data_IF_795396944796
#
_entry.id   IF_795396944796
#
_cell.length_a   1.000
_cell.length_b   1.000
_cell.length_c   1.000
_cell.angle_alpha   90.00
_cell.angle_beta   90.00
_cell.angle_gamma   90.00
#
_symmetry.space_group_name_H-M   'P 1'
#
loop_
_entity.id
_entity.type
_entity.pdbx_description
1 polymer ?
#
# COMPACT_ATOMS: atom_id res chain seq x y z
N UNK A 1 -6.89 -6.84 28.35
CA UNK A 1 -6.28 -6.73 29.25
C UNK A 1 -6.46 -4.76 29.25
N UNK A 2 -5.89 -4.65 29.66
CA UNK A 2 -5.80 -2.87 29.99
C UNK A 2 -4.02 -2.20 28.99
N UNK A 3 -4.36 -1.56 28.00
CA UNK A 3 -3.15 -1.47 27.31
C UNK A 3 -2.95 0.01 26.99
N UNK A 4 -1.82 0.85 26.24
CA UNK A 4 -1.54 1.82 25.71
C UNK A 4 -0.57 2.01 25.10
N UNK A 5 -0.86 3.30 23.94
CA UNK A 5 0.19 3.26 22.87
C UNK A 5 0.26 4.82 23.72
N UNK A 6 1.99 4.85 23.03
CA UNK A 6 3.32 5.86 23.61
C UNK A 6 3.16 6.45 22.32
N UNK A 7 3.37 7.48 22.20
CA UNK A 7 4.03 8.31 20.71
C UNK A 7 5.53 9.22 21.27
N UNK A 8 6.06 8.71 20.29
CA UNK A 8 7.09 9.35 19.99
C UNK A 8 7.67 11.02 21.08
N UNK A 9 6.37 11.94 20.55
CA UNK A 9 5.96 12.79 20.88
C UNK A 9 5.70 13.08 23.21
N UNK A 10 5.64 11.68 23.45
CA UNK A 10 5.21 11.85 24.77
C UNK A 10 3.33 11.38 24.63
N UNK A 11 3.03 11.48 24.22
CA UNK A 11 1.23 11.60 24.12
C UNK A 11 1.22 9.73 24.49
N UNK A 12 0.10 10.15 25.05
CA UNK A 12 -0.46 8.36 25.20
C UNK A 12 -2.01 8.33 26.03
N UNK A 13 -2.23 7.37 24.98
CA UNK A 13 -3.53 6.52 24.65
C UNK A 13 -3.67 5.35 25.60
N UNK A 14 -4.61 5.25 26.81
CA UNK A 14 -5.01 4.40 27.01
C UNK A 14 -6.40 3.82 26.37
N UNK A 15 -6.44 2.34 26.31
CA UNK A 15 -7.84 1.63 26.10
C UNK A 15 -7.63 0.12 26.52
N UNK A 16 -8.40 -0.85 25.95
CA UNK A 16 -8.40 -2.74 26.18
C UNK A 16 -7.07 -3.09 25.03
N UNK A 17 -6.44 -4.34 25.39
CA UNK A 17 -5.01 -4.38 24.92
C UNK A 17 -5.92 -6.19 24.31
N UNK A 18 -5.66 -6.09 22.94
CA UNK A 18 -6.21 -7.81 22.32
C UNK A 18 -4.26 -8.13 22.13
N UNK A 19 -4.13 -8.94 22.57
CA UNK A 19 -2.94 -9.45 22.22
C UNK A 19 -1.69 -9.08 23.65
N UNK A 20 -0.25 -8.88 23.30
CA UNK A 20 0.34 -8.76 24.57
C UNK A 20 1.45 -8.27 24.59
N UNK A 21 2.35 -8.63 23.19
CA UNK A 21 4.03 -8.51 23.31
C UNK A 21 3.84 -7.03 22.58
N UNK A 22 5.27 -6.00 23.66
CA UNK A 22 5.84 -4.45 23.22
C UNK A 22 5.75 -5.14 21.50
N UNK A 23 5.27 -3.85 20.87
CA UNK A 23 5.47 -3.95 19.38
C UNK A 23 5.57 -2.34 18.87
N UNK A 24 6.35 -1.59 18.15
CA UNK A 24 6.88 -0.88 17.40
C UNK A 24 6.87 -0.82 16.08
N UNK A 25 6.57 0.79 15.72
CA UNK A 25 6.23 0.97 14.30
C UNK A 25 5.49 2.30 14.50
N UNK A 26 5.89 2.91 12.74
CA UNK A 26 5.51 3.62 12.65
C UNK A 26 3.69 3.87 12.37
N UNK A 27 3.23 5.18 13.40
CA UNK A 27 1.84 5.21 13.61
C UNK A 27 0.97 5.90 12.66
N UNK A 28 0.00 4.96 11.72
CA UNK A 28 -0.29 5.83 10.48
C UNK A 28 -1.66 5.61 10.87
N UNK A 29 -2.70 6.92 10.05
CA UNK A 29 -4.57 6.62 10.20
C UNK A 29 -4.62 6.44 8.99
N UNK A 30 -6.10 5.58 8.75
CA UNK A 30 -6.92 5.30 7.48
C UNK A 30 -7.68 5.94 7.78
N UNK A 31 -8.70 6.47 6.46
CA UNK A 31 -9.99 6.61 6.62
C UNK A 31 -11.27 6.64 5.76
N UNK A 32 -10.49 5.11 6.05
CA UNK A 32 -11.52 4.61 4.97
C UNK A 32 -12.76 4.02 6.12
N UNK A 33 -14.23 3.70 5.20
CA UNK A 33 -14.97 3.32 6.12
C UNK A 33 -15.50 1.61 6.42
N UNK A 34 -14.85 1.37 5.40
CA UNK A 34 -14.59 -0.34 5.44
C UNK A 34 -13.26 -0.90 4.94
N UNK A 35 -13.37 -2.38 4.56
CA UNK A 35 -12.03 -2.62 4.66
C UNK A 35 -10.88 -3.20 5.14
N UNK A 36 -11.01 -2.99 6.53
CA UNK A 36 -10.23 -3.24 7.71
C UNK A 36 -9.34 -4.33 7.65
N UNK A 37 -10.13 -5.37 7.13
CA UNK A 37 -9.33 -7.33 6.77
C UNK A 37 -8.21 -6.38 5.79
N UNK A 38 -8.41 -6.18 4.34
CA UNK A 38 -8.06 -5.88 3.46
C UNK A 38 -7.01 -4.75 3.72
N UNK A 39 -7.36 -3.98 4.64
CA UNK A 39 -6.24 -2.75 5.18
C UNK A 39 -4.67 -3.82 5.71
N UNK A 40 -5.23 -5.34 6.96
CA UNK A 40 -4.34 -5.49 7.54
C UNK A 40 -3.54 -6.33 6.92
N UNK A 41 -4.16 -6.88 5.62
CA UNK A 41 -3.14 -7.92 4.50
C UNK A 41 -2.42 -7.31 3.88
N UNK A 42 -2.95 -5.98 3.15
CA UNK A 42 -2.06 -5.24 2.22
C UNK A 42 -0.34 -5.36 2.86
N UNK A 43 0.65 -5.66 1.87
CA UNK A 43 1.89 -5.50 2.22
C UNK A 43 2.38 -4.18 2.45
N UNK A 44 1.86 -3.38 1.72
CA UNK A 44 2.26 -1.64 2.09
C UNK A 44 2.17 -1.44 3.25
N UNK A 45 1.54 -1.89 4.09
CA UNK A 45 1.38 -1.48 5.57
C UNK A 45 2.17 -2.76 6.71
N UNK A 46 3.64 -2.36 6.12
CA UNK A 46 4.57 -3.43 6.82
C UNK A 46 5.09 -2.73 7.56
N UNK A 47 5.22 -2.82 8.81
CA UNK A 47 5.87 -2.40 10.44
C UNK A 47 5.35 -1.02 10.78
N UNK A 48 3.59 -0.95 10.12
CA UNK A 48 3.13 0.20 10.65
C UNK A 48 2.37 -0.48 11.71
N UNK A 49 1.79 0.62 12.55
CA UNK A 49 0.77 0.61 13.44
C UNK A 49 -0.36 1.34 12.97
N UNK A 50 -1.32 0.90 12.65
CA UNK A 50 -2.18 1.14 12.08
C UNK A 50 -3.40 2.01 12.46
N UNK A 51 -4.12 3.28 12.69
CA UNK A 51 -5.24 3.39 13.70
C UNK A 51 -6.21 3.80 12.38
N UNK A 52 -7.59 3.33 12.92
CA UNK A 52 -8.32 3.70 11.99
C UNK A 52 -9.51 4.04 12.22
N UNK A 53 -9.94 5.32 11.58
CA UNK A 53 -10.80 6.15 11.94
C UNK A 53 -12.48 6.11 12.08
N UNK A 54 -12.69 5.23 11.17
CA UNK A 54 -14.04 4.78 11.67
C UNK A 54 -14.24 4.26 13.12
N UNK A 55 -15.57 4.30 13.66
CA UNK A 55 -15.34 3.88 15.11
C UNK A 55 -15.72 2.45 15.48
N UNK A 56 -16.14 1.76 14.65
CA UNK A 56 -16.46 0.20 14.50
C UNK A 56 -16.35 -0.86 13.49
N UNK A 57 -15.32 -1.56 14.13
CA UNK A 57 -14.54 -2.36 13.06
C UNK A 57 -14.42 -3.97 13.58
N UNK A 58 -15.12 -4.70 12.47
CA UNK A 58 -14.95 -6.00 13.40
C UNK A 58 -16.60 -6.71 12.96
N UNK A 59 -17.61 -4.97 12.15
CA UNK A 59 -18.89 -5.56 12.35
C UNK A 59 -19.28 -6.64 11.20
N UNK A 60 -18.64 -6.91 10.15
CA UNK A 60 -18.93 -8.17 8.87
C UNK A 60 -18.35 -9.13 9.18
N UNK A 61 -17.14 -9.23 10.19
CA UNK A 61 -16.41 -10.37 10.13
C UNK A 61 -14.82 -10.38 9.06
N UNK A 62 -14.45 -11.83 9.05
CA UNK A 62 -13.51 -11.85 7.99
C UNK A 62 -14.24 -13.06 7.20
N UNK A 63 -13.37 -12.88 5.97
CA UNK A 63 -13.39 -13.60 4.94
C UNK A 63 -11.86 -13.79 3.98
N UNK A 64 -11.77 -15.22 3.84
CA UNK A 64 -10.87 -15.55 2.98
C UNK A 64 -10.55 -14.98 1.49
N UNK A 65 -11.75 -14.71 0.95
CA UNK A 65 -11.33 -14.45 -0.49
C UNK A 65 -11.43 -12.75 -0.62
N UNK A 66 -11.24 -11.96 0.59
CA UNK A 66 -11.00 -10.32 0.44
C UNK A 66 -9.76 -10.22 0.88
N UNK A 67 -8.59 -11.06 1.30
CA UNK A 67 -7.37 -11.12 1.72
C UNK A 67 -6.26 -10.25 0.64
N UNK A 68 -5.68 -9.63 0.71
CA UNK A 68 -5.04 -8.79 -0.32
C UNK A 68 -3.34 -9.45 -0.54
N UNK A 69 -2.87 -10.30 0.86
CA UNK A 69 -1.70 -11.44 1.01
C UNK A 69 -1.90 -12.16 1.55
N UNK A 70 -1.11 -13.09 1.91
CA UNK A 70 -1.25 -14.53 2.83
C UNK A 70 -1.02 -14.25 4.23
N UNK A 71 -0.91 -13.10 4.83
CA UNK A 71 -1.10 -12.35 6.27
C UNK A 71 -1.26 -11.48 6.47
N UNK A 72 -0.93 -11.10 7.95
CA UNK A 72 -0.84 -9.61 7.64
C UNK A 72 0.21 -9.25 8.01
N UNK A 73 0.11 -7.59 7.68
CA UNK A 73 1.73 -7.50 7.68
C UNK A 73 1.99 -5.83 8.49
N UNK A 74 0.66 -5.71 8.72
CA UNK A 74 1.01 -4.38 10.05
C UNK A 74 1.73 -4.87 11.39
N UNK A 75 2.28 -3.85 11.81
CA UNK A 75 2.56 -4.53 13.39
C UNK A 75 1.41 -4.46 14.98
N UNK A 76 0.40 -3.74 14.28
CA UNK A 76 -0.46 -3.45 15.39
C UNK A 76 -2.03 -2.53 14.78
N UNK A 77 -2.65 -2.73 15.26
CA UNK A 77 -3.97 -2.33 14.92
C UNK A 77 -4.69 -1.45 16.30
N UNK A 78 -5.18 -0.17 15.91
CA UNK A 78 -5.70 0.52 16.48
C UNK A 78 -7.05 0.98 16.55
N UNK A 79 -8.33 0.63 17.15
CA UNK A 79 -9.52 1.03 16.93
C UNK A 79 -10.74 1.35 17.64
N UNK A 80 -11.43 2.26 17.48
CA UNK A 80 -12.43 2.44 18.40
C UNK A 80 -12.98 1.57 19.15
N UNK A 81 -13.86 1.28 18.31
CA UNK A 81 -15.06 -0.40 19.05
C UNK A 81 -14.55 -1.59 18.08
N UNK A 82 -14.37 -2.67 19.12
CA UNK A 82 -13.96 -4.05 18.20
C UNK A 82 -15.34 -4.75 18.45
N UNK A 83 -15.86 -5.29 17.14
CA UNK A 83 -17.00 -5.69 17.50
C UNK A 83 -16.57 -7.16 17.27
N UNK A 84 -17.30 -7.85 18.33
CA UNK A 84 -17.35 -9.51 18.62
C UNK A 84 -18.69 -10.27 18.15
N UNK A 85 -19.45 -9.21 17.43
CA UNK A 85 -20.97 -9.54 17.04
C UNK A 85 -21.29 -9.20 15.29
N UNK A 86 -20.29 -10.01 14.55
CA UNK A 86 -20.32 -9.92 13.03
C UNK A 86 -22.14 -10.05 12.05
N UNK A 87 -22.19 -8.89 11.42
CA UNK A 87 -23.68 -9.06 10.76
C UNK A 87 -23.46 -9.24 9.16
N UNK A 88 -22.28 -10.07 8.49
CA UNK A 88 -22.45 -10.25 7.70
C UNK A 88 -22.98 -11.74 6.95
N UNK A 89 -23.63 -12.07 5.92
CA UNK A 89 -24.33 -13.35 5.52
C UNK A 89 -22.28 -14.20 5.00
N UNK A 90 -21.46 -13.63 4.74
CA UNK A 90 -20.53 -14.14 4.24
C UNK A 90 -19.20 -14.49 5.07
N UNK A 91 -19.28 -13.93 6.43
CA UNK A 91 -18.93 -13.93 7.62
C UNK A 91 -18.69 -15.29 7.99
N UNK A 92 -17.23 -15.67 7.90
CA UNK A 92 -16.13 -16.69 8.35
C UNK A 92 -15.67 -16.87 9.30
N UNK A 93 -15.22 -15.82 10.34
CA UNK A 93 -14.52 -16.01 11.81
C UNK A 93 -14.92 -14.59 12.05
N UNK A 94 -15.01 -14.49 13.62
CA UNK A 94 -14.32 -12.74 14.14
C UNK A 94 -13.49 -12.08 14.05
N UNK A 95 -12.90 -11.11 14.03
CA UNK A 95 -12.04 -9.63 13.61
C UNK A 95 -11.09 -10.17 14.86
N UNK A 96 -11.47 -10.36 16.03
CA UNK A 96 -10.77 -10.44 17.13
C UNK A 96 -10.21 -11.59 16.99
N UNK A 97 -10.92 -12.99 16.95
CA UNK A 97 -9.93 -14.33 17.10
C UNK A 97 -8.91 -14.41 15.41
N UNK A 98 -9.16 -13.68 14.18
CA UNK A 98 -8.22 -13.56 13.23
C UNK A 98 -7.25 -12.51 13.38
N UNK A 99 -7.23 -11.45 14.48
CA UNK A 99 -6.42 -10.91 14.91
C UNK A 99 -5.28 -11.57 15.96
N UNK A 100 -5.74 -12.54 16.60
CA UNK A 100 -5.05 -13.63 17.84
C UNK A 100 -4.30 -14.79 17.20
N UNK A 101 -5.27 -14.71 16.14
CA UNK A 101 -4.33 -16.23 15.58
C UNK A 101 -3.21 -15.82 14.88
N UNK A 102 -3.14 -14.18 14.27
CA UNK A 102 -1.85 -13.96 13.60
C UNK A 102 -1.28 -13.03 14.34
N UNK A 103 -1.55 -13.39 15.80
CA UNK A 103 -0.41 -12.76 16.55
C UNK A 103 -0.55 -11.02 16.41
N UNK A 104 -1.40 -9.89 15.87
CA UNK A 104 -1.80 -9.05 15.82
C UNK A 104 -2.28 -8.01 17.07
N UNK A 105 -1.65 -7.39 17.94
CA UNK A 105 -1.74 -6.61 18.64
C UNK A 105 -2.78 -5.65 17.97
N UNK A 106 -3.90 -5.14 18.71
CA UNK A 106 -4.83 -4.37 19.25
C UNK A 106 -5.53 -3.60 20.00
N UNK A 107 -4.74 -2.49 20.09
CA UNK A 107 -5.76 -1.54 21.26
C UNK A 107 -6.99 -1.33 20.53
N UNK A 108 -8.11 -1.06 22.01
CA UNK A 108 -9.72 -0.56 21.52
C UNK A 108 -10.03 -0.53 22.36
N UNK A 109 -11.06 0.34 22.68
CA UNK A 109 -11.75 1.31 23.23
C UNK A 109 -11.04 2.57 23.92
N UNK A 110 -10.36 2.95 22.83
CA UNK A 110 -9.76 4.13 22.76
C UNK A 110 -9.76 5.67 21.45
N UNK A 111 -9.98 6.18 21.94
CA UNK A 111 -10.11 8.05 20.90
C UNK A 111 -9.31 7.98 20.10
N UNK A 112 -9.50 7.49 19.00
CA UNK A 112 -8.70 7.59 17.76
C UNK A 112 -9.12 8.79 16.71
N UNK A 113 -10.15 9.49 17.20
CA UNK A 113 -10.30 10.90 16.92
C UNK A 113 -9.11 11.52 17.44
N UNK A 114 -8.41 11.47 18.95
CA UNK A 114 -7.55 12.34 19.36
C UNK A 114 -6.15 11.71 18.68
N UNK A 115 -5.97 10.76 18.74
CA UNK A 115 -4.60 9.73 17.92
C UNK A 115 -4.42 10.43 16.44
N UNK A 116 -5.72 10.66 15.58
CA UNK A 116 -6.05 11.25 14.05
C UNK A 116 -5.00 12.35 14.51
N UNK A 117 -5.81 12.90 15.17
CA UNK A 117 -5.37 14.93 15.55
C UNK A 117 -3.83 15.04 16.04
N UNK A 118 -3.45 14.48 16.57
CA UNK A 118 -1.78 14.40 16.85
C UNK A 118 -1.02 13.88 15.51
N UNK A 119 -1.30 13.00 14.79
CA UNK A 119 -0.57 12.72 14.04
C UNK A 119 -0.55 13.80 12.56
N UNK A 120 -1.99 14.17 12.33
CA UNK A 120 -2.15 14.98 11.50
C UNK A 120 -1.36 16.40 11.90
N UNK A 121 -1.09 17.10 13.02
CA UNK A 121 -0.79 17.72 13.49
C UNK A 121 0.83 18.00 13.30
N UNK A 122 0.92 16.92 13.79
CA UNK A 122 2.80 16.51 14.40
C UNK A 122 3.36 15.50 12.98
N UNK A 123 2.34 15.35 12.34
CA UNK A 123 3.10 14.02 11.21
C UNK A 123 3.04 12.49 11.94
N UNK A 124 3.16 11.59 10.81
CA UNK A 124 3.41 10.28 11.60
C UNK A 124 4.54 10.22 12.25
N UNK A 125 4.43 9.43 13.02
CA UNK A 125 6.08 9.04 14.12
C UNK A 125 5.94 7.59 14.41
N UNK A 126 6.79 7.33 14.80
CA UNK A 126 6.90 6.38 15.74
C UNK A 126 5.86 6.18 17.15
N UNK A 127 5.46 4.79 17.20
CA UNK A 127 4.44 4.38 18.23
C UNK A 127 5.13 3.48 19.34
N UNK A 128 4.81 3.35 20.24
CA UNK A 128 4.47 1.73 21.40
C UNK A 128 3.68 1.44 21.45
N UNK A 129 3.00 0.12 21.04
CA UNK A 129 2.09 -0.72 21.70
C UNK A 129 2.41 -1.41 23.05
N UNK A 130 1.83 -1.69 24.00
CA UNK A 130 2.05 -2.13 25.12
C UNK A 130 1.28 -2.48 26.26
N UNK A 131 0.86 -3.40 27.36
CA UNK A 131 0.22 -3.06 28.53
C UNK A 131 0.48 -1.87 28.91
N UNK A 132 -0.13 -1.48 30.09
CA UNK A 132 -0.57 -0.28 30.83
C UNK A 132 0.08 -0.21 32.22
N UNK A 133 0.71 -1.39 32.31
CA UNK A 133 2.01 -1.78 33.24
C UNK A 133 3.17 -1.69 32.99
N UNK A 134 3.68 -1.81 31.21
CA UNK A 134 4.84 -1.68 30.96
C UNK A 134 5.61 -0.51 31.39
N UNK A 135 6.80 -0.86 31.52
CA UNK A 135 7.69 0.40 32.25
C UNK A 135 8.05 1.66 31.39
N UNK A 136 8.15 2.86 31.45
CA UNK A 136 7.95 4.24 30.54
C UNK A 136 9.73 3.85 30.32
N UNK A 137 10.49 3.52 31.26
CA UNK A 137 12.09 3.63 31.08
C UNK A 137 12.22 2.57 29.93
N UNK A 138 11.51 1.23 29.68
CA UNK A 138 11.72 0.09 28.96
C UNK A 138 10.72 0.68 27.70
N UNK A 139 9.93 1.41 27.79
CA UNK A 139 9.23 2.51 26.39
C UNK A 139 10.81 2.90 25.94
N UNK A 140 11.39 4.06 26.49
CA UNK A 140 12.22 4.63 26.08
C UNK A 140 13.10 4.09 25.39
N UNK A 141 13.82 2.65 25.58
CA UNK A 141 14.52 2.06 24.95
C UNK A 141 13.97 1.47 23.49
N UNK A 142 12.57 0.68 23.69
CA UNK A 142 12.60 0.83 22.76
C UNK A 142 11.90 2.07 21.44
N UNK A 143 11.84 3.13 21.86
CA UNK A 143 12.06 4.06 20.84
C UNK A 143 13.33 4.63 20.03
N UNK A 144 14.33 3.86 20.97
CA UNK A 144 15.86 4.50 20.16
C UNK A 144 16.54 3.18 18.99
N UNK A 145 15.22 2.08 18.94
CA UNK A 145 15.44 1.05 17.83
C UNK A 145 14.80 1.66 16.48
N UNK A 146 15.66 1.58 15.83
CA UNK A 146 15.35 2.10 13.98
C UNK A 146 14.69 1.48 13.78
N UNK A 147 13.65 1.74 12.58
CA UNK A 147 12.78 1.29 11.97
C UNK A 147 13.44 0.47 11.09
N UNK A 148 13.01 -1.22 10.17
CA UNK A 148 13.10 -1.55 9.16
C UNK A 148 13.19 -0.44 7.85
N UNK A 149 14.41 -0.67 7.25
CA UNK A 149 14.45 -0.26 5.73
C UNK A 149 14.13 -1.09 4.65
N UNK A 150 14.61 -2.60 5.23
CA UNK A 150 14.34 -3.55 4.22
C UNK A 150 12.56 -4.25 3.55
N UNK A 151 11.88 -3.20 4.16
CA UNK A 151 10.02 -3.93 3.79
C UNK A 151 10.16 -4.80 2.65
N UNK A 152 10.45 -4.11 1.64
CA UNK A 152 10.31 -4.55 0.09
C UNK A 152 11.10 -6.03 0.45
N UNK A 153 12.09 -6.01 0.38
CA UNK A 153 12.66 -7.39 0.75
C UNK A 153 12.18 -8.43 1.78
N UNK A 154 11.01 -7.95 2.67
CA UNK A 154 10.46 -9.32 3.64
C UNK A 154 9.81 -9.34 3.16
N UNK A 155 8.86 -8.51 2.17
CA UNK A 155 7.48 -8.69 1.41
C UNK A 155 7.00 -9.32 0.03
N UNK A 156 8.21 -8.92 -0.48
CA UNK A 156 8.24 -9.51 -2.22
C UNK A 156 8.38 -11.27 -2.18
N UNK A 157 7.54 -11.54 -3.24
CA UNK A 157 8.23 -13.25 -3.52
C UNK A 157 9.48 -13.51 -3.43
N UNK A 158 9.86 -14.85 -2.82
CA UNK A 158 11.21 -15.55 -3.23
C UNK A 158 11.30 -16.20 -4.12
N UNK A 159 10.64 -16.58 -5.07
CA UNK A 159 10.67 -17.05 -6.28
C UNK A 159 9.60 -16.46 -7.32
N UNK A 160 10.12 -16.63 -8.63
CA UNK A 160 9.37 -16.18 -9.45
C UNK A 160 8.29 -17.47 -9.92
N UNK A 161 6.74 -16.88 -9.63
CA UNK A 161 5.49 -17.74 -9.96
C UNK A 161 4.95 -17.34 -11.14
N UNK A 162 3.94 -18.31 -11.40
CA UNK A 162 3.38 -18.22 -13.16
C UNK A 162 1.86 -18.29 -12.24
N UNK A 163 1.26 -17.64 -13.09
CA UNK A 163 -0.50 -17.08 -12.53
C UNK A 163 -1.06 -17.23 -14.00
N UNK A 164 -2.55 -17.55 -13.60
CA UNK A 164 -3.76 -16.88 -14.81
C UNK A 164 -3.76 -18.12 -15.82
N UNK A 165 -4.40 -17.72 -16.87
CA UNK A 165 -5.05 -18.79 -18.23
C UNK A 165 -3.49 -18.80 -18.96
N UNK A 166 -3.06 -19.96 -19.45
CA UNK A 166 -2.00 -20.42 -19.93
C UNK A 166 -2.11 -19.62 -21.53
N UNK A 167 -3.32 -19.59 -21.78
CA UNK A 167 -3.99 -19.34 -23.12
C UNK A 167 -4.14 -18.03 -23.14
N UNK A 168 -4.48 -17.09 -21.80
CA UNK A 168 -4.25 -15.65 -22.06
C UNK A 168 -3.95 -14.67 -23.60
N UNK A 169 -4.36 -13.80 -23.72
CA UNK A 169 -4.24 -13.06 -24.97
C UNK A 169 -2.62 -12.49 -24.25
N UNK A 170 -2.24 -11.60 -23.26
CA UNK A 170 -1.15 -11.03 -23.00
C UNK A 170 -0.29 -11.78 -22.00
N UNK A 171 1.09 -11.68 -22.04
CA UNK A 171 2.00 -12.03 -20.95
C UNK A 171 2.38 -10.77 -20.41
N UNK A 172 2.38 -10.91 -19.15
CA UNK A 172 2.73 -9.32 -18.32
C UNK A 172 4.11 -10.13 -17.00
N UNK A 173 5.21 -9.51 -16.84
CA UNK A 173 5.70 -9.77 -15.72
C UNK A 173 5.58 -8.75 -15.24
N UNK A 174 5.63 -8.97 -13.45
CA UNK A 174 4.64 -8.25 -12.40
C UNK A 174 6.38 -8.50 -11.94
N UNK A 175 6.68 -7.04 -11.47
CA UNK A 175 7.92 -7.01 -9.82
C UNK A 175 6.89 -6.47 -8.85
N UNK A 176 7.59 -7.50 -8.05
CA UNK A 176 6.59 -7.60 -6.60
C UNK A 176 7.15 -6.86 -5.88
N UNK A 177 6.85 -5.48 -5.54
CA UNK A 177 7.46 -4.89 -4.59
C UNK A 177 6.65 -5.02 -3.16
N UNK A 178 5.49 -5.75 -3.21
CA UNK A 178 4.40 -5.84 -2.28
C UNK A 178 3.38 -5.81 -2.80
N UNK A 179 3.06 -6.67 -3.82
CA UNK A 179 1.76 -6.93 -4.67
C UNK A 179 0.27 -7.52 -3.72
N UNK A 180 -0.42 -6.52 -4.15
CA UNK A 180 -1.94 -6.56 -3.31
C UNK A 180 -2.18 -8.09 -4.37
N UNK A 181 -3.03 -8.88 -3.85
CA UNK A 181 -3.65 -10.16 -4.30
C UNK A 181 -4.71 -9.53 -5.57
N UNK A 182 -5.33 -8.17 -5.38
CA UNK A 182 -6.26 -7.87 -6.02
C UNK A 182 -5.65 -6.97 -7.31
N UNK A 183 -5.00 -6.75 -7.36
CA UNK A 183 -4.12 -6.37 -8.38
C UNK A 183 -3.37 -7.34 -9.69
N UNK A 184 -3.47 -8.15 -9.03
CA UNK A 184 -2.78 -9.50 -9.55
C UNK A 184 -4.19 -10.10 -10.33
N UNK A 185 -5.09 -10.67 -9.67
CA UNK A 185 -7.07 -10.67 -9.96
C UNK A 185 -7.05 -9.49 -10.98
N UNK A 186 -6.65 -8.49 -10.77
CA UNK A 186 -7.20 -7.12 -12.35
C UNK A 186 -6.95 -7.26 -13.07
N UNK A 187 -5.05 -7.68 -13.39
CA UNK A 187 -4.37 -7.63 -14.55
C UNK A 187 -4.95 -9.45 -15.48
N UNK A 188 -5.14 -10.20 -14.12
CA UNK A 188 -6.27 -11.70 -15.00
C UNK A 188 -7.43 -11.63 -15.66
N UNK A 189 -8.28 -10.45 -14.91
CA UNK A 189 -9.39 -10.16 -15.58
C UNK A 189 -9.62 -9.40 -16.46
N UNK A 190 -8.44 -9.07 -17.01
CA UNK A 190 -8.33 -8.42 -18.21
C UNK A 190 -7.68 -8.92 -19.39
N UNK A 191 -7.09 -10.46 -18.90
CA UNK A 191 -6.93 -11.34 -19.64
C UNK A 191 -5.86 -11.47 -19.90
N UNK A 192 -4.64 -11.22 -18.74
CA UNK A 192 -3.39 -11.69 -18.65
C UNK A 192 -2.81 -12.79 -18.17
N UNK A 193 -2.01 -13.24 -18.37
CA UNK A 193 -0.87 -14.22 -17.73
C UNK A 193 0.28 -13.48 -16.88
N UNK A 194 0.27 -14.23 -16.13
CA UNK A 194 1.41 -13.42 -15.13
C UNK A 194 2.39 -14.34 -15.11
N UNK A 195 3.60 -13.52 -14.85
CA UNK A 195 4.96 -14.18 -14.01
C UNK A 195 5.40 -13.05 -13.20
N UNK A 196 5.22 -13.34 -11.64
CA UNK A 196 5.68 -12.29 -10.87
C UNK A 196 6.96 -12.90 -10.44
N UNK A 197 7.97 -11.65 -10.66
CA UNK A 197 9.91 -11.42 -9.97
C UNK A 197 9.72 -11.22 -8.84
N UNK A 198 10.90 -11.17 -7.74
CA UNK A 198 10.83 -10.80 -7.00
C UNK A 198 11.71 -9.13 -7.17
N UNK A 199 11.41 -8.53 -6.43
CA UNK A 199 11.67 -7.21 -6.35
C UNK A 199 13.23 -6.96 -6.82
N UNK A 200 14.38 -7.52 -6.73
CA UNK A 200 15.68 -7.59 -6.74
C UNK A 200 16.24 -8.18 -8.15
N UNK A 201 15.10 -8.45 -9.05
CA UNK A 201 15.36 -9.35 -10.67
C UNK A 201 15.58 -8.87 -11.27
N UNK A 202 16.74 -9.17 -12.25
CA UNK A 202 17.29 -8.41 -13.31
C UNK A 202 16.46 -7.90 -14.21
N UNK A 203 16.37 -6.84 -14.91
CA UNK A 203 15.84 -6.51 -16.13
C UNK A 203 16.03 -7.77 -17.62
N UNK A 204 17.15 -8.10 -17.34
CA UNK A 204 17.71 -9.34 -18.37
C UNK A 204 16.66 -10.79 -18.16
N UNK A 205 16.91 -10.97 -17.12
CA UNK A 205 15.87 -12.44 -16.83
C UNK A 205 14.31 -11.85 -16.84
N UNK A 206 13.85 -10.57 -16.43
CA UNK A 206 12.23 -10.15 -16.79
C UNK A 206 11.92 -10.48 -17.99
N UNK A 207 12.78 -9.52 -19.13
CA UNK A 207 12.68 -9.47 -20.62
C UNK A 207 12.98 -10.96 -21.43
N UNK A 208 13.96 -11.85 -20.54
CA UNK A 208 13.62 -12.86 -20.72
C UNK A 208 12.38 -13.84 -20.99
N UNK A 209 11.78 -14.03 -20.01
CA UNK A 209 10.61 -14.27 -20.30
C UNK A 209 9.62 -13.62 -21.42
N UNK A 210 10.00 -12.54 -22.25
CA UNK A 210 9.36 -12.26 -23.37
C UNK A 210 8.02 -11.56 -23.28
N UNK A 211 7.82 -10.87 -22.16
CA UNK A 211 6.40 -10.66 -22.01
C UNK A 211 5.78 -9.31 -22.80
N UNK A 212 4.62 -9.46 -22.89
CA UNK A 212 4.10 -8.32 -23.12
C UNK A 212 3.90 -6.67 -22.86
N UNK A 213 3.84 -7.00 -21.84
CA UNK A 213 3.79 -5.98 -20.84
C UNK A 213 4.57 -5.88 -19.38
N UNK A 214 4.76 -5.04 -18.82
CA UNK A 214 5.73 -4.99 -17.52
C UNK A 214 5.65 -4.27 -16.61
N UNK A 215 4.16 -4.74 -15.56
CA UNK A 215 3.95 -4.30 -13.99
C UNK A 215 4.90 -4.09 -13.11
N UNK A 216 4.95 -2.75 -12.60
CA UNK A 216 5.36 -2.40 -11.38
C UNK A 216 4.59 -2.47 -10.19
N UNK A 217 4.51 -2.95 -9.22
CA UNK A 217 3.55 -3.13 -8.27
C UNK A 217 3.52 -2.04 -7.18
N UNK A 218 2.83 -2.13 -6.06
CA UNK A 218 2.13 -1.53 -4.91
C UNK A 218 3.62 -2.27 -3.93
N UNK A 219 4.32 -1.56 -2.84
CA UNK A 219 4.42 -1.67 -1.93
C UNK A 219 4.82 -0.83 -0.77
N UNK A 220 5.92 -1.27 0.77
CA UNK A 220 6.21 -0.86 1.65
C UNK A 220 6.93 0.28 1.39
N UNK A 221 7.57 1.46 2.23
CA UNK A 221 8.95 1.71 2.81
C UNK A 221 9.05 2.59 2.11
N UNK A 222 10.40 3.59 1.87
CA UNK A 222 10.50 4.73 1.56
C UNK A 222 11.20 4.33 -0.21
N UNK A 223 10.62 4.65 -0.72
CA UNK A 223 11.22 4.37 -2.49
C UNK A 223 12.77 4.53 -2.85
N UNK A 224 13.46 5.42 -2.04
CA UNK A 224 14.40 5.75 -1.56
C UNK A 224 15.59 4.54 -1.34
N UNK A 225 14.96 3.98 -0.58
CA UNK A 225 15.43 2.69 -0.46
C UNK A 225 15.60 1.66 -1.48
N UNK A 226 14.76 1.77 -2.83
CA UNK A 226 14.60 1.04 -3.45
C UNK A 226 15.93 0.96 -4.90
N UNK A 227 16.70 2.03 -4.59
CA UNK A 227 17.88 2.34 -5.70
C UNK A 227 18.22 0.77 -6.65
N UNK A 228 17.99 -0.10 -6.28
CA UNK A 228 18.56 -1.28 -6.91
C UNK A 228 17.37 -1.93 -7.83
N UNK A 229 16.22 -1.46 -7.61
CA UNK A 229 14.89 -1.81 -8.41
C UNK A 229 14.96 -0.65 -9.32
N UNK A 230 15.47 0.43 -9.52
CA UNK A 230 15.28 1.89 -10.02
C UNK A 230 16.19 1.83 -11.07
N UNK A 231 17.37 1.13 -11.15
CA UNK A 231 18.63 0.51 -12.02
C UNK A 231 17.75 -0.67 -12.97
N UNK A 232 17.13 -1.25 -12.60
CA UNK A 232 16.92 -2.13 -13.57
C UNK A 232 15.58 -1.77 -14.30
N UNK A 233 14.57 -1.18 -14.34
CA UNK A 233 13.75 -0.33 -14.21
C UNK A 233 14.06 0.24 -15.98
N UNK A 234 15.30 1.26 -15.73
CA UNK A 234 15.90 2.09 -16.48
C UNK A 234 16.10 1.40 -17.41
N UNK A 235 16.69 -0.06 -17.36
CA UNK A 235 16.69 -0.80 -18.68
C UNK A 235 16.14 -1.40 -19.15
N UNK A 236 14.55 -1.22 -18.51
CA UNK A 236 13.59 -1.55 -19.74
C UNK A 236 12.61 -1.15 -20.40
N UNK A 237 13.47 0.41 -19.81
CA UNK A 237 12.40 1.64 -20.93
C UNK A 237 12.63 1.34 -22.14
N UNK A 238 11.40 1.46 -23.19
CA UNK A 238 11.76 1.65 -24.83
C UNK A 238 11.74 -0.26 -25.65
N UNK A 239 11.42 -1.16 -24.06
CA UNK A 239 11.53 -2.25 -24.52
C UNK A 239 10.19 -2.97 -24.51
N UNK A 240 9.52 -2.74 -23.57
CA UNK A 240 7.89 -3.26 -23.66
C UNK A 240 7.14 -2.65 -22.81
N UNK A 241 5.59 -1.86 -23.03
CA UNK A 241 4.78 -0.90 -21.99
C UNK A 241 4.59 -1.44 -20.78
N UNK A 242 4.99 0.18 -20.08
CA UNK A 242 4.57 -0.65 -18.17
C UNK A 242 4.09 0.75 -17.81
N UNK A 243 3.11 -0.16 -16.67
CA UNK A 243 2.05 0.80 -15.65
C UNK A 243 2.93 0.22 -14.31
N UNK A 244 2.91 2.00 -13.62
CA UNK A 244 3.42 1.30 -12.26
C UNK A 244 1.91 1.71 -11.22
N UNK A 245 1.97 1.52 -10.22
CA UNK A 245 0.93 1.58 -9.32
C UNK A 245 1.72 2.05 -7.63
N UNK A 246 1.20 2.60 -7.28
CA UNK A 246 1.65 2.99 -5.96
C UNK A 246 3.70 3.17 -6.07
N UNK A 247 4.14 2.24 -5.90
CA UNK A 247 4.98 1.87 -5.58
C UNK A 247 6.27 2.05 -6.33
N UNK A 248 5.68 1.21 -7.49
CA UNK A 248 6.32 1.06 -9.07
C UNK A 248 6.03 2.67 -9.34
N UNK A 249 4.90 3.89 -9.41
CA UNK A 249 5.09 5.06 -10.02
C UNK A 249 5.99 5.54 -9.23
N UNK A 250 6.28 5.61 -8.23
CA UNK A 250 7.80 6.52 -7.03
C UNK A 250 8.84 5.65 -7.92
N UNK A 251 9.03 4.51 -8.15
CA UNK A 251 9.92 3.91 -8.48
C UNK A 251 10.45 4.41 -9.96
N UNK A 252 9.54 4.70 -10.75
CA UNK A 252 9.31 5.22 -12.31
C UNK A 252 9.75 6.42 -11.98
N UNK A 253 9.16 7.44 -11.24
CA UNK A 253 9.85 8.95 -11.06
C UNK A 253 11.06 9.13 -10.73
N UNK A 254 11.64 7.91 -10.33
CA UNK A 254 13.25 8.07 -9.84
C UNK A 254 13.86 7.28 -10.29
N UNK A 255 13.32 6.54 -11.78
CA UNK A 255 13.82 5.95 -12.89
C UNK A 255 13.88 7.33 -14.37
N UNK A 256 12.92 8.14 -14.13
CA UNK A 256 13.00 9.05 -14.64
C UNK A 256 14.34 10.11 -14.05
N UNK A 257 14.76 10.21 -13.43
CA UNK A 257 15.79 10.99 -12.34
C UNK A 257 14.97 12.17 -11.68
N UNK A 258 13.84 11.90 -11.38
CA UNK A 258 13.14 12.80 -10.48
C UNK A 258 13.14 12.54 -8.95
N UNK A 259 12.31 13.13 -8.19
CA UNK A 259 12.76 12.32 -6.82
C UNK A 259 11.43 12.59 -6.08
N UNK A 260 11.62 12.23 -4.65
CA UNK A 260 9.81 12.12 -3.96
C UNK A 260 10.40 12.69 -2.22
N UNK A 261 9.47 12.86 -1.79
CA UNK A 261 9.55 13.30 -0.29
C UNK A 261 8.45 12.47 0.27
N UNK A 262 8.55 12.83 1.74
CA UNK A 262 7.66 12.41 2.87
C UNK A 262 6.93 13.13 2.65
N UNK A 263 5.52 12.91 2.81
CA UNK A 263 4.38 13.56 3.26
C UNK A 263 4.30 13.47 4.82
N UNK A 264 3.78 14.56 5.23
CA UNK A 264 3.41 14.83 6.50
C UNK A 264 2.45 13.89 7.42
N UNK A 265 1.83 13.29 6.74
CA UNK A 265 0.77 11.98 7.20
C UNK A 265 0.48 10.98 5.91
N UNK A 266 0.48 11.28 5.20
CA UNK A 266 0.66 10.52 3.69
C UNK A 266 -0.87 10.71 3.34
N UNK A 267 -1.64 9.57 2.57
CA UNK A 267 -2.60 9.42 1.90
C UNK A 267 -2.94 8.16 2.40
N UNK A 268 -3.87 7.80 3.13
CA UNK A 268 -4.76 6.44 3.45
C UNK A 268 -5.97 6.73 3.83
N UNK A 269 -6.65 5.57 2.75
CA UNK A 269 -8.53 6.01 3.05
C UNK A 269 -8.98 5.53 1.52
N UNK A 270 -10.13 5.02 1.34
CA UNK A 270 -10.93 5.38 -0.12
C UNK A 270 -11.61 6.41 -0.20
N UNK A 271 -11.65 7.46 0.17
CA UNK A 271 -11.87 8.42 -0.09
C UNK A 271 -11.05 9.88 -0.28
N UNK A 272 -10.32 9.83 -1.21
CA UNK A 272 -9.29 10.55 -1.64
C UNK A 272 -9.86 10.78 -3.21
N UNK A 273 -10.03 12.29 -3.71
CA UNK A 273 -10.11 12.81 -4.89
C UNK A 273 -9.14 13.20 -5.40
N UNK A 274 -9.26 12.69 -6.35
CA UNK A 274 -7.96 13.11 -7.75
C UNK A 274 -8.72 13.01 -8.52
N UNK A 275 -8.01 13.95 -9.41
CA UNK A 275 -8.24 14.75 -11.03
C UNK A 275 -7.41 14.39 -11.93
N UNK A 276 -8.24 13.45 -13.03
CA UNK A 276 -7.37 13.32 -14.65
C UNK A 276 -7.31 14.21 -15.39
N UNK A 277 -6.37 15.27 -15.50
CA UNK A 277 -6.06 16.20 -16.19
C UNK A 277 -6.38 16.57 -17.75
N UNK A 278 -6.34 14.93 -17.88
CA UNK A 278 -6.50 14.96 -19.69
C UNK A 278 -8.24 15.00 -19.74
N UNK A 279 -8.92 14.57 -18.64
CA UNK A 279 -10.28 14.67 -18.97
C UNK A 279 -10.86 15.89 -18.22
N UNK A 280 -10.84 16.09 -17.21
CA UNK A 280 -10.78 16.99 -16.02
C UNK A 280 -11.94 16.35 -15.24
N UNK A 281 -12.01 15.17 -14.79
CA UNK A 281 -12.99 14.45 -14.35
C UNK A 281 -11.93 14.12 -13.00
N UNK A 282 -13.32 14.28 -11.74
CA UNK A 282 -12.67 13.74 -10.30
C UNK A 282 -13.24 12.78 -10.47
N UNK A 283 -12.34 11.60 -9.87
CA UNK A 283 -12.25 10.16 -9.14
C UNK A 283 -11.90 10.36 -7.70
N UNK A 284 -13.33 9.57 -6.89
CA UNK A 284 -12.93 9.32 -5.51
C UNK A 284 -11.71 8.03 -5.63
N UNK A 285 -10.60 7.64 -5.44
CA UNK A 285 -9.85 6.97 -4.75
C UNK A 285 -9.56 6.08 -4.02
N UNK A 286 -9.14 5.06 -3.63
CA UNK A 286 -8.00 4.51 -2.52
C UNK A 286 -6.67 4.12 -2.93
N UNK A 287 -6.31 4.79 -1.40
CA UNK A 287 -4.75 5.64 -1.42
C UNK A 287 -4.34 4.94 0.03
N UNK A 288 -2.60 4.12 -0.57
CA UNK A 288 -1.84 3.83 0.64
C UNK A 288 -0.69 4.47 0.61
N UNK A 289 -0.46 5.54 0.93
CA UNK A 289 1.31 5.96 0.75
C UNK A 289 1.78 7.04 1.40
N UNK A 290 2.93 7.08 1.97
CA UNK A 290 3.64 8.04 2.93
C UNK A 290 4.73 8.92 1.65
N UNK A 291 4.58 8.42 0.78
CA UNK A 291 5.84 9.43 -0.04
C UNK A 291 4.75 10.05 -1.50
N UNK A 292 5.81 11.45 -1.73
CA UNK A 292 5.19 11.21 -3.21
C UNK A 292 5.88 12.33 -3.97
N UNK A 293 5.66 12.17 -5.30
CA UNK A 293 6.90 12.19 -6.26
C UNK A 293 6.80 13.81 -6.20
N UNK A 294 7.97 14.78 -6.75
CA UNK A 294 8.43 15.78 -6.73
C UNK A 294 8.12 16.22 -7.90
N UNK A 295 7.06 16.82 -8.36
CA UNK A 295 6.91 17.45 -9.65
C UNK A 295 8.03 18.60 -10.18
N UNK A 296 8.65 19.08 -9.51
CA UNK A 296 9.56 20.07 -10.14
C UNK A 296 10.86 19.57 -10.56
N UNK A 297 11.15 18.20 -9.63
CA UNK A 297 12.18 17.35 -10.10
C UNK A 297 11.84 17.01 -11.58
N UNK A 298 10.70 15.86 -12.33
CA UNK A 298 10.44 15.49 -13.10
C UNK A 298 10.55 16.43 -14.72
N UNK A 299 11.79 15.41 -15.65
CA UNK A 299 12.34 15.81 -16.83
C UNK A 299 10.80 16.15 -17.80
N UNK A 300 11.06 17.07 -18.65
CA UNK A 300 10.34 17.65 -19.72
C UNK A 300 9.18 16.59 -20.34
N UNK A 301 9.76 15.56 -20.52
CA UNK A 301 9.38 14.23 -21.42
C UNK A 301 8.54 13.50 -20.25
N UNK A 302 8.34 13.99 -19.43
CA UNK A 302 6.94 13.17 -18.27
C UNK A 302 5.80 14.44 -18.55
N UNK A 303 4.81 13.72 -18.53
CA UNK A 303 3.58 14.53 -18.09
C UNK A 303 2.88 14.12 -16.78
N UNK A 304 2.33 15.11 -16.07
CA UNK A 304 1.65 14.75 -15.63
C UNK A 304 0.27 14.91 -15.21
N UNK A 305 -0.15 13.28 -15.58
CA UNK A 305 -1.71 13.16 -15.91
C UNK A 305 -2.75 12.95 -15.03
N UNK A 306 -2.34 13.07 -13.65
CA UNK A 306 -3.55 13.00 -12.70
C UNK A 306 -2.87 14.04 -11.66
N UNK A 307 -3.74 14.85 -10.25
CA UNK A 307 -3.38 15.56 -8.89
C UNK A 307 -4.54 15.01 -8.09
N UNK A 308 -4.25 14.95 -6.73
CA UNK A 308 -4.52 15.24 -5.49
C UNK A 308 -5.57 16.70 -5.45
N UNK A 309 -6.99 16.33 -5.77
CA UNK A 309 -7.50 17.98 -5.20
C UNK A 309 -7.07 18.10 -3.85
N UNK A 310 -7.23 17.21 -3.04
CA UNK A 310 -6.66 17.74 -1.57
C UNK A 310 -5.61 19.16 -1.06
N UNK A 311 -4.48 18.89 -1.70
CA UNK A 311 -3.14 18.92 -1.90
C UNK A 311 -2.23 19.42 -2.70
N UNK A 312 -2.64 18.70 -3.69
CA UNK A 312 -1.96 19.24 -5.23
C UNK A 312 -0.94 18.00 -5.76
N UNK A 313 -0.96 17.40 -4.91
CA UNK A 313 0.25 16.04 -5.27
C UNK A 313 0.05 15.53 -6.34
N UNK A 314 1.43 14.78 -7.28
CA UNK A 314 1.17 13.98 -8.04
C UNK A 314 0.87 12.91 -8.20
N UNK A 315 -0.33 12.45 -8.54
CA UNK A 315 -1.34 11.02 -8.43
C UNK A 315 -0.97 10.02 -9.37
N UNK A 316 -0.72 10.90 -10.74
CA UNK A 316 -0.33 9.90 -11.85
C UNK A 316 0.42 10.29 -13.19
N UNK A 317 1.18 9.84 -14.21
CA UNK A 317 2.55 10.68 -14.85
C UNK A 317 2.35 9.42 -16.15
N UNK A 318 2.67 10.22 -17.02
CA UNK A 318 3.07 8.97 -18.45
C UNK A 318 4.52 9.91 -19.19
N UNK A 319 5.43 9.12 -19.88
CA UNK A 319 6.38 9.50 -20.65
C UNK A 319 5.42 9.63 -22.38
N UNK A 320 5.85 11.13 -22.75
CA UNK A 320 5.13 11.39 -23.83
C UNK A 320 5.51 10.76 -25.05
N UNK A 321 7.01 9.76 -25.11
CA UNK A 321 6.96 9.08 -26.33
C UNK A 321 6.56 7.84 -26.11
N UNK A 322 7.22 7.17 -24.87
CA UNK A 322 7.34 5.77 -24.51
C UNK A 322 6.09 5.40 -23.77
N UNK A 323 5.36 3.95 -24.33
CA UNK A 323 4.33 3.35 -23.72
C UNK A 323 4.18 3.33 -22.40
N UNK A 324 4.78 4.16 -21.14
CA UNK A 324 4.82 3.90 -20.17
C UNK A 324 3.82 5.07 -19.00
N UNK A 325 3.18 4.51 -18.65
CA UNK A 325 2.80 5.35 -17.48
C UNK A 325 2.32 4.55 -15.66
N UNK A 326 1.82 5.67 -15.04
CA UNK A 326 1.39 5.29 -13.73
C UNK A 326 0.53 6.44 -12.77
N UNK A 327 0.20 5.46 -11.81
CA UNK A 327 -0.72 6.47 -11.09
C UNK A 327 -0.26 5.66 -9.56
N UNK A 328 -0.32 6.89 -8.64
CA UNK A 328 0.09 6.67 -7.13
C UNK A 328 -1.01 6.20 -6.10
N UNK A 329 -2.24 6.41 -6.43
CA UNK A 329 -3.51 5.30 -5.93
C UNK A 329 -3.60 4.32 -6.52
N UNK A 330 -4.80 3.41 -5.87
CA UNK A 330 -4.90 1.86 -6.09
C UNK A 330 -6.05 2.06 -7.04
N UNK A 331 -5.71 1.48 -8.49
CA UNK A 331 -7.43 1.31 -9.21
C UNK A 331 -7.56 0.40 -8.85
N UNK A 332 -7.26 -1.01 -8.85
CA UNK A 332 -7.83 -1.75 -7.81
C UNK A 332 -8.65 -1.85 -6.75
N UNK A 333 -8.79 -0.49 -5.89
CA UNK A 333 -9.45 -0.56 -4.75
C UNK A 333 -8.89 -1.91 -3.90
N UNK A 334 -9.89 -2.33 -3.20
CA UNK A 334 -9.45 -3.68 -2.21
C UNK A 334 -8.76 -2.98 -0.83
N UNK A 335 -9.51 -1.61 -0.25
CA UNK A 335 -10.54 -1.57 -0.27
C UNK A 335 -10.79 -0.12 -0.91
N UNK A 336 -12.15 -0.24 -1.67
CA UNK A 336 -12.54 0.92 -2.41
C UNK A 336 -13.16 1.31 -3.47
N UNK A 337 -13.24 1.93 -3.84
CA UNK A 337 -14.03 2.47 -5.38
C UNK A 337 -13.35 2.41 -6.45
N UNK A 338 -14.23 1.03 -7.50
CA UNK A 338 -13.68 0.67 -8.23
C UNK A 338 -13.78 1.50 -9.18
N UNK A 339 -14.02 2.35 -9.90
CA UNK A 339 -14.18 3.18 -11.21
C UNK A 339 -12.81 3.63 -12.20
N UNK A 340 -11.91 3.18 -11.37
CA UNK A 340 -10.57 3.41 -12.11
C UNK A 340 -9.67 2.07 -12.79
N UNK A 341 -10.78 0.95 -12.81
CA UNK A 341 -10.80 0.01 -13.63
C UNK A 341 -9.96 0.17 -14.97
N UNK A 342 -10.19 0.92 -15.13
CA UNK A 342 -10.31 1.64 -16.73
C UNK A 342 -8.88 1.53 -17.43
N UNK A 343 -8.11 1.56 -16.16
CA UNK A 343 -6.53 1.81 -16.67
C UNK A 343 -5.51 0.14 -16.74
N UNK A 344 -6.29 -0.70 -16.28
CA UNK A 344 -6.09 -1.98 -16.79
C UNK A 344 -6.28 -2.30 -17.92
N UNK A 345 -7.09 -1.60 -18.75
CA UNK A 345 -7.71 -1.93 -20.02
C UNK A 345 -7.31 -0.84 -21.03
N UNK A 346 -6.43 0.36 -20.46
CA UNK A 346 -5.51 1.21 -20.74
C UNK A 346 -3.87 0.66 -21.10
N UNK A 347 -3.45 -0.08 -20.31
CA UNK A 347 -2.67 -1.01 -20.15
C UNK A 347 -2.34 -2.33 -21.10
N UNK A 348 -3.71 -2.76 -21.36
CA UNK A 348 -4.29 -3.64 -22.42
C UNK A 348 -3.90 -3.13 -23.91
N UNK A 349 -4.73 -2.37 -23.52
CA UNK A 349 -4.41 -1.08 -25.27
C UNK A 349 -3.00 -0.72 -25.58
N UNK A 350 -2.12 -0.64 -24.53
CA UNK A 350 -0.46 -0.52 -24.95
C UNK A 350 0.06 -1.95 -25.38
N UNK A 351 -0.34 -2.49 -24.71
CA UNK A 351 0.32 -3.84 -25.17
C UNK A 351 -0.26 -4.90 -26.66
N UNK A 352 -1.13 -4.38 -26.96
CA UNK A 352 -2.30 -4.50 -28.05
C UNK A 352 -1.20 -3.75 -29.10
N UNK A 353 -1.66 -2.39 -28.98
CA UNK A 353 -0.26 -1.16 -29.91
C UNK A 353 0.88 -1.81 -30.46
N UNK A 354 1.73 -2.60 -29.20
CA UNK A 354 2.88 -3.00 -29.11
C UNK A 354 3.79 -4.20 -29.79
N UNK A 355 2.30 -5.19 -29.93
CA UNK A 355 2.67 -6.61 -31.08
C UNK A 355 2.59 -6.12 -32.72
#
# INVERSE_FOLDING_TARGET
MKGKLVLEDGSVFEGSLLGGAPTVGEVVFNTGMTGYQEILTDPSYADQIITLTYPLIGNYGTLNSITQGPKPYCKGFIVGELCDFPSNWQNEGLFSEYLRLHGIPCLYDVDTRAITRVLRNHGVMKGVLVRSDYPMEDIQKLFKQDLPTDQVMRVTTKWQGIRGDKNAEFHVAVMDYGVKENILRSLEAAGCRLTVFPADAKAEDVLAANPDGIFLSNGPGDPQDLGYAVEEVKKMFGKKPIFGICMGHQVLAQAYGGTTFKLKFGHRGSNHPVQDLRTGRVYITSQNHGYAVDDTSLPDFVEITHRSVNDGTVEGMRHKELPIFSVQYHPEASPGPTDNLYLFDEFEDLMRKGK
#
